data_IF_734520280833
#
_entry.id   IF_734520280833
#
_cell.length_a   1.000
_cell.length_b   1.000
_cell.length_c   1.000
_cell.angle_alpha   90.00
_cell.angle_beta   90.00
_cell.angle_gamma   90.00
#
_symmetry.space_group_name_H-M   'P 1'
#
loop_
_entity.id
_entity.type
_entity.pdbx_description
1 polymer ?
#
# COMPACT_ATOMS: atom_id res chain seq x y z
N UNK A 1 13.92 -0.29 -2.21
CA UNK A 1 12.92 -1.06 -2.27
C UNK A 1 11.82 0.00 -1.61
N UNK A 2 10.33 -0.12 -1.86
CA UNK A 2 9.44 0.94 -2.28
C UNK A 2 7.93 0.13 -1.14
N UNK A 3 8.54 -0.38 0.12
CA UNK A 3 7.21 -0.82 0.54
C UNK A 3 6.90 -2.04 0.70
N UNK A 4 6.28 -2.68 1.79
CA UNK A 4 5.48 -4.50 1.10
C UNK A 4 6.37 -5.34 0.86
N UNK A 5 7.95 -5.49 1.38
CA UNK A 5 8.62 -6.42 0.51
C UNK A 5 8.89 -7.68 1.16
N UNK A 6 7.82 -7.68 2.57
CA UNK A 6 8.22 -8.74 3.20
C UNK A 6 6.41 -8.41 3.92
N UNK A 7 5.85 -9.38 3.44
CA UNK A 7 4.24 -9.51 3.43
C UNK A 7 4.10 -10.31 5.31
N UNK A 8 4.51 -9.58 6.01
CA UNK A 8 4.07 -9.75 7.23
C UNK A 8 3.02 -10.01 8.02
N UNK A 9 1.78 -9.92 7.34
CA UNK A 9 0.36 -10.09 7.00
C UNK A 9 -0.18 -11.89 6.60
N UNK A 10 0.47 -11.90 6.15
CA UNK A 10 0.17 -13.68 5.38
C UNK A 10 1.44 -14.54 6.22
N UNK A 11 2.55 -13.98 6.53
CA UNK A 11 3.64 -15.06 7.86
C UNK A 11 3.15 -15.21 8.82
N UNK A 12 3.61 -16.48 9.48
CA UNK A 12 3.09 -16.91 10.88
C UNK A 12 4.53 -16.72 11.73
N UNK A 13 4.43 -15.96 12.93
CA UNK A 13 5.77 -16.58 13.82
C UNK A 13 6.99 -17.63 13.55
N UNK A 14 6.31 -18.81 13.04
CA UNK A 14 7.13 -20.26 13.07
C UNK A 14 7.08 -20.13 11.62
N UNK A 15 7.13 -19.56 10.74
CA UNK A 15 6.75 -19.70 9.15
C UNK A 15 7.14 -18.62 8.08
N UNK A 16 8.20 -19.04 7.51
CA UNK A 16 8.71 -17.67 6.83
C UNK A 16 9.59 -18.56 5.48
N UNK A 17 8.68 -18.73 3.89
CA UNK A 17 9.31 -18.94 3.14
C UNK A 17 11.04 -18.88 2.82
N UNK A 18 11.47 -20.18 2.42
CA UNK A 18 13.08 -20.31 2.28
C UNK A 18 13.38 -19.40 0.85
N UNK A 19 12.12 -19.64 -0.04
CA UNK A 19 12.76 -18.56 -1.31
C UNK A 19 12.69 -17.45 -0.58
N UNK A 20 12.16 -16.83 -0.04
CA UNK A 20 11.68 -15.20 0.65
C UNK A 20 12.48 -14.94 1.51
N UNK A 21 13.36 -15.81 2.53
CA UNK A 21 14.64 -15.70 2.70
C UNK A 21 16.26 -15.37 2.04
N UNK A 22 15.91 -16.22 0.79
CA UNK A 22 17.27 -16.35 -0.23
C UNK A 22 17.18 -15.32 -1.09
N UNK A 23 16.00 -14.13 -1.08
CA UNK A 23 15.63 -12.87 -1.85
C UNK A 23 16.47 -11.98 -0.97
N UNK A 24 15.44 -11.87 0.67
CA UNK A 24 16.45 -11.31 2.09
C UNK A 24 17.76 -11.68 1.58
N UNK A 25 18.71 -12.33 1.50
CA UNK A 25 19.96 -12.99 1.68
C UNK A 25 20.72 -12.21 0.61
N UNK A 26 20.08 -11.86 -0.28
CA UNK A 26 20.75 -11.45 -1.55
C UNK A 26 20.87 -9.75 -1.60
N UNK A 27 19.32 -9.23 -1.28
CA UNK A 27 19.79 -7.64 -0.85
C UNK A 27 20.53 -7.51 0.37
N UNK A 28 21.30 -8.51 1.74
CA UNK A 28 21.84 -8.09 2.63
C UNK A 28 23.04 -8.08 1.51
N UNK A 29 23.99 -9.60 0.96
CA UNK A 29 25.15 -9.49 0.36
C UNK A 29 25.40 -8.26 -0.93
N UNK A 30 23.89 -7.51 -1.43
CA UNK A 30 24.22 -6.61 -2.30
C UNK A 30 25.34 -5.64 -1.42
N UNK A 31 24.58 -5.58 0.03
CA UNK A 31 24.63 -4.04 0.70
C UNK A 31 26.06 -4.30 1.12
N UNK A 32 26.20 -5.60 1.41
CA UNK A 32 28.00 -5.94 2.21
C UNK A 32 28.93 -5.62 1.16
N UNK A 33 28.24 -5.64 -0.23
CA UNK A 33 29.46 -5.52 -1.08
C UNK A 33 29.44 -4.12 -1.90
N UNK A 34 29.17 -3.32 -0.45
CA UNK A 34 28.83 -2.12 -0.94
C UNK A 34 27.60 -0.92 -1.33
N UNK A 35 26.76 -1.92 -2.09
CA UNK A 35 25.52 -1.52 -2.45
C UNK A 35 24.54 -0.47 -1.66
N UNK A 36 24.56 0.67 -1.28
CA UNK A 36 23.28 1.41 -0.59
C UNK A 36 22.06 1.11 -1.20
N UNK A 37 21.23 0.25 0.24
CA UNK A 37 19.84 -0.03 0.45
C UNK A 37 19.12 0.63 0.90
N UNK A 38 18.05 1.00 0.35
CA UNK A 38 17.70 1.43 1.09
C UNK A 38 15.85 0.64 1.17
N UNK A 39 15.71 1.18 2.00
CA UNK A 39 14.03 -0.12 1.98
C UNK A 39 13.53 1.19 3.21
N UNK A 40 12.05 1.77 2.47
CA UNK A 40 11.09 2.11 2.26
C UNK A 40 9.85 1.10 3.39
N UNK A 41 9.57 1.54 4.13
CA UNK A 41 8.35 0.95 5.03
C UNK A 41 6.84 0.80 4.52
N UNK A 42 6.38 -0.48 4.07
CA UNK A 42 4.81 -0.01 3.61
C UNK A 42 3.92 -1.33 5.16
N UNK A 43 2.65 -0.95 4.53
CA UNK A 43 1.43 -1.70 5.48
C UNK A 43 1.57 -3.01 5.71
N UNK A 44 1.99 -3.80 4.80
CA UNK A 44 2.40 -5.16 5.03
C UNK A 44 3.98 -5.35 6.32
N UNK A 45 4.79 -4.71 5.67
CA UNK A 45 5.60 -4.40 6.85
C UNK A 45 5.88 -3.14 7.91
N UNK A 46 4.57 -3.38 8.48
CA UNK A 46 4.67 -1.48 9.32
C UNK A 46 5.30 -1.78 10.52
N UNK A 47 5.54 -3.25 10.94
CA UNK A 47 6.13 -3.57 12.05
C UNK A 47 7.37 -3.12 12.18
N UNK A 48 7.99 -2.80 11.19
CA UNK A 48 9.77 -2.28 10.61
C UNK A 48 9.76 -0.71 11.18
N UNK A 49 8.31 -0.37 10.96
CA UNK A 49 8.73 1.23 10.51
C UNK A 49 9.45 1.87 11.82
N UNK A 50 8.72 1.38 13.89
CA UNK A 50 9.81 1.42 14.58
C UNK A 50 11.04 1.49 14.82
N UNK A 51 11.67 0.99 13.34
CA UNK A 51 13.07 1.44 13.47
C UNK A 51 13.64 2.01 11.93
N UNK A 52 12.07 2.77 11.96
CA UNK A 52 12.97 4.06 10.72
C UNK A 52 13.89 4.76 11.14
N UNK A 53 14.83 4.88 10.26
CA UNK A 53 16.50 6.24 10.22
C UNK A 53 17.35 4.81 10.94
N UNK A 54 16.68 3.41 10.92
CA UNK A 54 18.37 2.55 11.53
C UNK A 54 18.66 2.61 9.99
N UNK A 55 20.15 2.69 10.20
CA UNK A 55 21.27 2.49 9.17
C UNK A 55 22.22 1.37 10.10
N UNK A 56 22.27 0.06 8.74
CA UNK A 56 23.15 -0.77 8.81
C UNK A 56 24.02 -1.14 7.98
N UNK A 57 25.21 -0.30 8.21
CA UNK A 57 26.13 -0.45 7.11
C UNK A 57 25.34 0.31 5.78
N UNK A 58 25.88 -0.30 4.67
CA UNK A 58 25.05 0.20 3.39
C UNK A 58 23.22 -0.01 3.44
N UNK A 59 23.17 -0.24 4.51
CA UNK A 59 21.33 -0.21 4.59
C UNK A 59 20.57 0.22 5.27
N UNK A 60 19.59 1.06 5.18
CA UNK A 60 19.31 2.07 5.57
C UNK A 60 17.68 1.97 5.25
N UNK A 61 17.00 1.80 6.88
CA UNK A 61 15.17 1.47 6.88
C UNK A 61 14.84 3.27 6.96
N UNK A 62 13.85 3.51 6.21
CA UNK A 62 13.21 4.69 6.05
C UNK A 62 11.94 4.67 5.66
N UNK A 63 10.66 5.99 6.09
CA UNK A 63 9.14 5.92 6.06
C UNK A 63 9.69 5.93 4.22
N UNK A 64 10.30 7.40 4.14
CA UNK A 64 10.44 7.90 2.92
C UNK A 64 11.63 8.31 2.69
N UNK A 65 12.22 8.47 1.03
CA UNK A 65 13.05 9.28 0.56
C UNK A 65 13.39 9.99 -0.08
N UNK A 66 13.87 11.13 -0.13
CA UNK A 66 14.11 12.82 -1.06
C UNK A 66 15.49 12.16 -2.23
N UNK A 67 15.78 11.97 -3.51
CA UNK A 67 16.74 11.57 -3.64
C UNK A 67 16.73 13.04 -4.39
N UNK A 68 17.91 13.28 -5.00
CA UNK A 68 18.30 14.53 -6.04
C UNK A 68 19.08 13.36 -7.32
N UNK A 69 18.22 13.44 -8.66
CA UNK A 69 18.40 12.83 -10.00
C UNK A 69 18.86 13.80 -10.97
N UNK A 70 19.63 13.85 -11.70
CA UNK A 70 20.10 14.89 -12.74
C UNK A 70 19.06 15.90 -12.35
N UNK A 71 19.79 16.66 -11.23
CA UNK A 71 19.05 17.89 -10.55
C UNK A 71 17.81 18.21 -10.66
N UNK A 72 16.88 16.76 -10.20
CA UNK A 72 15.78 17.10 -10.31
C UNK A 72 15.05 16.13 -8.53
N UNK A 73 14.42 16.67 -7.97
CA UNK A 73 13.92 16.04 -6.41
C UNK A 73 12.78 14.99 -6.95
N UNK A 74 13.02 14.31 -6.41
CA UNK A 74 12.30 12.64 -6.74
C UNK A 74 12.01 12.48 -5.29
N UNK A 75 10.76 12.18 -4.88
CA UNK A 75 10.57 11.85 -3.57
C UNK A 75 9.78 10.57 -3.93
N UNK A 76 10.26 9.36 -2.97
CA UNK A 76 9.61 8.00 -3.02
C UNK A 76 9.39 7.44 -1.24
N UNK A 77 7.92 7.36 -1.33
CA UNK A 77 7.50 7.03 -0.30
C UNK A 77 6.15 5.54 -0.37
N UNK A 78 5.70 4.80 0.63
CA UNK A 78 5.06 3.34 -0.13
C UNK A 78 4.02 3.93 -0.59
N UNK A 79 2.79 4.65 0.24
CA UNK A 79 1.50 5.36 -0.01
C UNK A 79 0.42 5.29 1.05
N UNK A 80 0.84 4.53 1.95
CA UNK A 80 0.08 4.01 2.85
C UNK A 80 0.10 5.20 3.88
N UNK A 81 0.38 6.11 4.27
CA UNK A 81 0.44 7.08 4.89
C UNK A 81 -1.05 7.72 4.60
N UNK A 82 -1.88 8.01 3.56
CA UNK A 82 -3.15 8.57 2.98
C UNK A 82 -3.78 7.18 3.43
N UNK A 83 -3.97 6.13 4.18
CA UNK A 83 -4.80 5.34 4.38
C UNK A 83 -5.57 5.48 6.01
N UNK A 84 -5.88 6.90 6.69
CA UNK A 84 -5.66 7.30 7.68
C UNK A 84 -7.44 6.90 7.64
N UNK A 85 -8.12 7.01 6.64
CA UNK A 85 -9.66 6.98 6.91
C UNK A 85 -10.30 5.52 6.72
N UNK A 86 -9.23 4.54 6.40
CA UNK A 86 -9.66 3.08 6.11
C UNK A 86 -8.75 2.33 6.28
N UNK A 87 -7.88 2.45 7.74
CA UNK A 87 -6.83 1.67 8.37
C UNK A 87 -7.80 0.55 9.64
N UNK A 88 -8.98 0.65 9.79
CA UNK A 88 -9.57 0.05 10.58
C UNK A 88 -10.70 -1.40 9.50
N UNK A 89 -11.15 -0.87 8.59
CA UNK A 89 -11.83 -1.86 7.24
C UNK A 89 -10.65 -2.81 6.26
N UNK A 90 -9.76 -1.85 5.99
CA UNK A 90 -8.67 -2.59 5.05
C UNK A 90 -8.20 -3.63 5.59
N UNK A 91 -7.35 -3.56 6.94
CA UNK A 91 -7.08 -4.40 7.64
C UNK A 91 -7.53 -5.76 7.67
N UNK A 92 -9.08 -5.93 8.34
CA UNK A 92 -10.10 -6.42 8.41
C UNK A 92 -10.40 -7.19 6.45
N UNK A 93 -10.77 -6.77 6.04
CA UNK A 93 -10.64 -6.91 4.26
C UNK A 93 -9.19 -7.53 3.44
N UNK A 94 -8.55 -7.07 3.78
CA UNK A 94 -7.18 -8.04 3.70
C UNK A 94 -6.84 -9.44 4.10
N UNK A 95 -7.19 -9.08 5.86
CA UNK A 95 -7.14 -10.46 6.37
C UNK A 95 -7.81 -11.58 6.21
N UNK A 96 -8.84 -11.05 5.41
CA UNK A 96 -9.89 -12.27 5.15
C UNK A 96 -10.03 -12.52 3.59
N UNK A 97 -9.01 -12.12 2.72
CA UNK A 97 -8.29 -12.42 1.57
C UNK A 97 -9.60 -12.99 0.38
N UNK A 98 -8.92 -13.78 -0.30
CA UNK A 98 -9.95 -14.48 -1.59
C UNK A 98 -11.18 -15.14 -0.67
N UNK A 99 -10.83 -15.68 0.49
CA UNK A 99 -11.96 -16.63 1.68
C UNK A 99 -12.38 -16.14 2.00
N UNK A 100 -12.90 -15.05 2.16
CA UNK A 100 -13.41 -13.78 2.86
C UNK A 100 -14.51 -13.22 2.11
N UNK A 101 -14.56 -13.10 0.85
CA UNK A 101 -15.41 -12.57 -0.19
C UNK A 101 -16.23 -14.00 -0.59
N UNK A 102 -16.05 -15.24 -0.50
CA UNK A 102 -16.85 -16.36 -0.27
C UNK A 102 -17.53 -16.44 1.37
N UNK A 103 -17.06 -16.13 2.14
CA UNK A 103 -17.10 -15.82 3.60
C UNK A 103 -18.84 -15.46 3.56
N UNK A 104 -18.17 -13.83 2.78
CA UNK A 104 -19.54 -13.05 3.03
C UNK A 104 -20.35 -13.46 2.29
N UNK A 105 -20.41 -14.04 1.14
CA UNK A 105 -21.22 -14.34 0.50
C UNK A 105 -22.18 -15.38 0.89
N UNK A 106 -21.78 -16.29 2.03
CA UNK A 106 -22.28 -17.61 2.57
C UNK A 106 -22.96 -16.96 4.01
N UNK A 107 -22.16 -15.99 4.85
CA UNK A 107 -22.65 -15.64 5.62
C UNK A 107 -23.95 -14.67 5.25
N UNK A 108 -23.76 -13.44 4.17
CA UNK A 108 -25.27 -13.43 3.39
C UNK A 108 -26.40 -13.77 2.82
N UNK A 109 -25.93 -15.26 2.60
CA UNK A 109 -27.15 -16.58 2.43
C UNK A 109 -27.97 -16.71 3.68
N UNK A 110 -26.67 -16.90 4.87
CA UNK A 110 -27.25 -17.09 5.51
C UNK A 110 -28.54 -15.86 6.60
N UNK A 111 -28.14 -15.38 6.49
CA UNK A 111 -28.85 -13.75 6.92
C UNK A 111 -30.12 -13.82 6.00
N UNK A 112 -29.87 -13.88 4.74
CA UNK A 112 -31.63 -13.82 3.81
C UNK A 112 -31.95 -15.22 4.20
N UNK A 113 -31.71 -16.03 4.87
CA UNK A 113 -32.35 -17.57 4.75
C UNK A 113 -33.06 -17.60 6.22
N UNK A 114 -32.40 -16.68 7.19
CA UNK A 114 -33.52 -16.37 8.60
C UNK A 114 -34.06 -15.26 8.69
N UNK A 115 -33.97 -14.22 7.62
CA UNK A 115 -35.11 -12.82 7.21
C UNK A 115 -35.78 -13.51 6.83
N UNK A 116 -35.98 -14.23 5.67
CA UNK A 116 -37.00 -15.08 5.06
C UNK A 116 -38.27 -15.69 6.33
N UNK A 117 -37.45 -16.86 6.86
CA UNK A 117 -37.63 -17.39 8.29
C UNK A 117 -38.58 -16.65 9.25
N UNK A 118 -37.96 -15.09 9.46
CA UNK A 118 -38.92 -14.25 9.90
C UNK A 118 -39.75 -13.46 9.05
N UNK A 119 -40.44 -13.83 8.17
CA UNK A 119 -41.03 -12.67 7.36
C UNK A 119 -40.37 -11.54 6.80
N UNK A 120 -39.30 -11.10 6.76
CA UNK A 120 -38.16 -9.77 6.34
C UNK A 120 -37.92 -9.77 4.89
N UNK A 121 -37.74 -8.79 3.93
CA UNK A 121 -37.27 -9.21 2.97
C UNK A 121 -35.90 -8.98 3.21
N UNK A 122 -35.82 -9.65 1.50
CA UNK A 122 -33.89 -9.98 1.61
C UNK A 122 -33.45 -8.74 1.03
N UNK A 123 -32.21 -8.54 1.84
CA UNK A 123 -31.40 -7.33 1.59
C UNK A 123 -30.65 -7.53 0.49
N UNK A 124 -30.23 -7.06 -0.71
CA UNK A 124 -29.66 -7.24 -1.30
C UNK A 124 -28.03 -6.15 -1.28
N UNK A 125 -26.96 -6.91 -1.33
CA UNK A 125 -25.56 -6.70 -0.71
C UNK A 125 -24.88 -5.90 -2.01
N UNK A 126 -25.72 -5.88 -3.08
CA UNK A 126 -25.05 -5.21 -4.46
C UNK A 126 -24.85 -3.86 -4.13
N UNK A 127 -25.52 -3.30 -3.40
CA UNK A 127 -25.43 -1.96 -3.10
C UNK A 127 -24.47 -1.38 -2.64
N UNK A 128 -24.32 -2.71 -1.37
CA UNK A 128 -22.65 -2.33 -0.45
C UNK A 128 -21.77 -2.56 -1.55
N UNK A 129 -21.88 -3.57 -2.16
CA UNK A 129 -20.22 -4.08 -2.89
C UNK A 129 -20.19 -2.45 -4.10
N UNK A 130 -21.34 -2.27 -4.73
CA UNK A 130 -20.92 -0.63 -5.58
C UNK A 130 -20.68 0.54 -4.95
N UNK A 131 -21.24 0.99 -3.72
CA UNK A 131 -20.68 1.57 -3.22
C UNK A 131 -19.15 1.36 -2.40
N UNK A 132 -18.99 0.55 -2.06
CA UNK A 132 -17.59 -0.13 -1.85
C UNK A 132 -16.61 0.24 -2.66
N UNK A 133 -17.12 -0.60 -4.38
CA UNK A 133 -15.82 0.17 -5.32
C UNK A 133 -16.07 1.11 -5.61
N UNK A 134 -17.05 2.08 -5.38
CA UNK A 134 -16.87 3.78 -6.13
C UNK A 134 -16.11 4.56 -4.55
N UNK A 135 -16.12 3.96 -3.65
CA UNK A 135 -14.97 4.38 -2.49
C UNK A 135 -13.50 4.02 -2.93
N UNK A 136 -13.81 2.79 -2.97
CA UNK A 136 -12.00 2.50 -3.44
C UNK A 136 -11.57 3.28 -4.75
N UNK A 137 -12.65 3.43 -5.69
CA UNK A 137 -12.60 4.36 -7.00
C UNK A 137 -12.13 5.76 -6.34
N UNK A 138 -12.91 6.50 -5.37
CA UNK A 138 -12.48 7.69 -5.20
C UNK A 138 -11.04 8.05 -4.10
N UNK A 139 -10.86 6.69 -3.45
CA UNK A 139 -9.48 6.74 -2.67
C UNK A 139 -8.29 6.96 -3.81
N UNK A 140 -8.25 5.78 -4.56
CA UNK A 140 -7.04 6.20 -5.48
C UNK A 140 -7.23 7.21 -6.09
N UNK A 141 -8.04 8.22 -6.39
CA UNK A 141 -8.34 9.26 -7.46
C UNK A 141 -7.88 10.51 -6.41
N UNK A 142 -8.40 10.36 -5.17
CA UNK A 142 -7.94 10.83 -4.22
C UNK A 142 -6.28 10.76 -3.95
N UNK A 143 -5.78 9.98 -3.65
CA UNK A 143 -4.40 9.30 -3.34
C UNK A 143 -3.42 9.75 -4.32
N UNK A 144 -3.42 10.07 -5.48
CA UNK A 144 -2.95 10.23 -6.83
C UNK A 144 -2.84 12.24 -7.16
N UNK A 145 -4.42 12.46 -6.50
CA UNK A 145 -4.33 14.34 -6.46
C UNK A 145 -3.24 14.51 -5.32
N UNK A 146 -3.63 14.09 -4.01
CA UNK A 146 -3.28 14.36 -2.52
C UNK A 146 -1.48 14.05 -2.85
N UNK A 147 -0.59 13.32 -3.12
CA UNK A 147 0.10 13.27 -3.77
C UNK A 147 1.04 14.01 -4.09
N UNK A 148 0.58 14.48 -5.61
CA UNK A 148 0.87 14.82 -6.18
C UNK A 148 0.71 16.99 -6.42
N UNK A 149 0.05 17.10 -5.43
CA UNK A 149 -0.40 18.10 -4.28
C UNK A 149 0.70 18.80 -3.56
N UNK A 150 1.07 17.66 -2.27
CA UNK A 150 1.90 17.76 -1.83
C UNK A 150 3.44 18.08 -3.03
N UNK A 151 3.77 17.20 -3.81
CA UNK A 151 4.94 17.02 -4.70
C UNK A 151 4.72 18.69 -5.33
N UNK A 152 4.39 18.56 -5.38
CA UNK A 152 3.91 20.49 -6.19
C UNK A 152 4.80 21.83 -5.23
N UNK A 153 3.54 21.75 -4.45
CA UNK A 153 3.53 22.47 -3.45
C UNK A 153 5.52 22.66 -2.68
N UNK A 154 5.91 20.75 -2.49
CA UNK A 154 7.59 21.24 -1.90
C UNK A 154 8.29 21.27 -3.14
N UNK A 155 8.11 21.25 -4.42
CA UNK A 155 8.65 21.31 -5.61
C UNK A 155 9.78 20.46 -5.98
N UNK A 156 9.08 19.38 -6.08
CA UNK A 156 9.67 17.68 -6.28
C UNK A 156 8.87 17.75 -7.79
N UNK A 157 9.96 16.95 -8.71
CA UNK A 157 9.88 17.10 -10.51
C UNK A 157 9.28 15.44 -9.84
N UNK A 158 9.68 14.86 -9.41
CA UNK A 158 8.81 13.06 -9.31
C UNK A 158 8.18 12.16 -8.24
N UNK A 159 7.29 12.05 -8.41
CA UNK A 159 6.54 10.97 -7.43
C UNK A 159 6.91 9.44 -7.47
N UNK A 160 7.38 8.84 -6.38
CA UNK A 160 7.71 7.51 -6.63
C UNK A 160 6.92 6.75 -5.47
N UNK A 161 5.81 5.93 -5.80
CA UNK A 161 5.25 5.34 -4.99
C UNK A 161 4.60 3.93 -5.13
N UNK A 162 3.53 3.36 -4.28
CA UNK A 162 2.81 1.82 -4.47
C UNK A 162 2.05 1.53 -3.94
N UNK A 163 1.43 0.56 -3.37
CA UNK A 163 0.40 0.74 -2.11
C UNK A 163 -1.09 0.41 -2.85
N UNK A 164 -1.28 1.31 -4.07
CA UNK A 164 -2.49 0.84 -4.49
C UNK A 164 -2.65 0.35 -5.42
N UNK A 165 -1.88 -0.31 -5.88
CA UNK A 165 -1.59 -1.66 -6.82
C UNK A 165 -2.29 -1.48 -8.54
N UNK A 166 -2.09 0.11 -8.83
CA UNK A 166 -2.36 0.54 -10.18
C UNK A 166 -0.97 1.49 -10.84
N UNK A 167 0.17 0.31 -11.51
CA UNK A 167 0.62 0.71 -12.02
C UNK A 167 0.43 1.74 -13.38
N UNK A 168 1.07 2.67 -13.13
CA UNK A 168 1.01 3.73 -13.80
C UNK A 168 2.28 5.05 -13.81
N UNK A 169 2.18 5.98 -15.13
CA UNK A 169 3.22 6.65 -15.23
C UNK A 169 2.40 7.97 -15.73
N UNK A 170 2.33 8.83 -14.76
CA UNK A 170 1.61 10.36 -15.85
C UNK A 170 1.79 11.57 -15.12
N UNK A 171 1.99 12.66 -15.95
CA UNK A 171 2.03 13.85 -15.99
C UNK A 171 0.86 14.30 -15.19
N UNK A 172 0.92 15.14 -13.59
CA UNK A 172 -0.21 15.68 -12.88
C UNK A 172 0.13 17.30 -12.72
N UNK A 173 -0.34 17.79 -13.24
CA UNK A 173 -0.30 19.56 -13.41
C UNK A 173 -1.40 20.50 -12.46
N UNK A 174 -1.07 21.55 -11.89
CA UNK A 174 -2.35 22.01 -11.11
C UNK A 174 -1.70 23.58 -11.35
N UNK A 175 -2.50 25.03 -10.95
CA UNK A 175 -1.96 26.17 -10.89
C UNK A 175 -0.72 26.78 -9.83
N UNK A 176 -0.08 25.54 -9.44
CA UNK A 176 1.47 25.89 -9.20
C UNK A 176 2.33 25.45 -9.43
N UNK A 177 1.94 24.09 -10.48
CA UNK A 177 3.25 23.48 -11.14
C UNK A 177 2.57 22.31 -11.47
N UNK A 178 3.79 21.33 -11.76
CA UNK A 178 3.47 19.92 -12.87
C UNK A 178 4.23 19.15 -11.71
N UNK A 179 3.92 17.85 -11.82
CA UNK A 179 4.74 16.60 -11.30
C UNK A 179 4.75 15.47 -12.09
N UNK A 180 5.53 14.32 -12.37
CA UNK A 180 5.29 13.38 -12.69
C UNK A 180 5.18 12.28 -11.59
N UNK A 181 4.09 11.53 -11.82
CA UNK A 181 3.41 10.79 -10.91
C UNK A 181 3.99 9.21 -11.39
N UNK A 182 4.55 8.43 -10.57
CA UNK A 182 5.09 6.93 -10.87
C UNK A 182 4.32 5.72 -10.02
N UNK A 183 3.38 4.49 -10.03
CA UNK A 183 2.87 4.04 -8.91
C UNK A 183 3.33 2.86 -9.75
N UNK A 184 4.08 1.94 -8.82
CA UNK A 184 4.00 0.51 -8.86
C UNK A 184 2.94 -0.72 -8.59
#
# INVERSE_FOLDING_TARGET
LNGDIIDMWNFSKSYFPVTHMNVLRQIIKLSNLGTRVIYITGNHDEALRKYSDFVLGNFELVDKLILEIDGKKTWFFHGDVFDSSTRGYAKILAKLGGKGYDLLILINSCINWFRELFGKEKRSYSKTIKDSVKKAVAFISNFETTAAEIAIEKGYSFVVCGHIHKPQMKTIENEHGQVTYLNS
#
